data_IF_720648939200
#
_entry.id   IF_720648939200
#
_cell.length_a   1.000
_cell.length_b   1.000
_cell.length_c   1.000
_cell.angle_alpha   90.00
_cell.angle_beta   90.00
_cell.angle_gamma   90.00
#
_symmetry.space_group_name_H-M   'P 1'
#
loop_
_entity.id
_entity.type
_entity.pdbx_description
1 polymer ?
#
# COMPACT_ATOMS: atom_id res chain seq x y z
N UNK A 1 -22.40 31.89 3.67
CA UNK A 1 -21.79 31.50 2.42
C UNK A 1 -20.86 31.84 2.03
N UNK A 2 -19.76 30.98 2.94
CA UNK A 2 -18.02 31.22 2.18
C UNK A 2 -18.12 30.61 0.68
N UNK A 3 -17.94 31.52 -0.15
CA UNK A 3 -17.10 31.13 -1.20
C UNK A 3 -15.94 29.68 -1.22
N UNK A 4 -16.88 28.83 -1.70
CA UNK A 4 -16.14 27.09 -2.36
C UNK A 4 -15.91 27.49 -3.82
N UNK A 5 -14.99 28.64 -4.16
CA UNK A 5 -14.74 28.24 -5.23
C UNK A 5 -13.06 27.61 -5.39
N UNK A 6 -12.53 26.58 -6.17
CA UNK A 6 -11.57 26.46 -6.55
C UNK A 6 -10.80 24.99 -5.53
N UNK A 7 -11.11 24.05 -4.72
CA UNK A 7 -10.47 23.16 -4.97
C UNK A 7 -9.85 22.21 -5.39
N UNK A 8 -9.93 22.19 -7.10
CA UNK A 8 -9.48 21.41 -7.94
C UNK A 8 -7.93 21.94 -8.26
N UNK A 9 -7.26 20.82 -7.79
CA UNK A 9 -5.73 20.58 -7.73
C UNK A 9 -5.06 20.18 -9.47
N UNK A 10 -5.84 19.12 -9.95
CA UNK A 10 -5.81 18.66 -11.09
C UNK A 10 -7.01 19.11 -12.40
N UNK A 11 -6.66 18.84 -13.33
CA UNK A 11 -7.64 18.93 -14.59
C UNK A 11 -7.76 17.51 -14.69
N UNK A 12 -7.59 16.65 -14.84
CA UNK A 12 -6.62 15.41 -15.02
C UNK A 12 -6.40 14.34 -15.14
N UNK A 13 -6.93 13.83 -14.19
CA UNK A 13 -5.59 12.22 -13.77
C UNK A 13 -6.45 11.12 -14.43
N UNK A 14 -4.89 10.05 -15.05
CA UNK A 14 -5.16 9.06 -15.22
C UNK A 14 -4.77 7.74 -14.06
N UNK A 15 -5.94 7.02 -13.85
CA UNK A 15 -5.23 5.86 -12.95
C UNK A 15 -5.62 4.91 -13.45
N UNK A 16 -4.15 4.02 -13.17
CA UNK A 16 -4.37 3.17 -14.00
C UNK A 16 -4.05 1.65 -12.77
N UNK A 17 -4.84 0.89 -13.00
CA UNK A 17 -5.14 -0.48 -11.86
C UNK A 17 -7.00 0.35 -11.35
N UNK A 18 -8.09 0.08 -11.27
CA UNK A 18 -8.83 -0.05 -10.69
C UNK A 18 -9.54 -0.62 -9.70
N UNK A 19 -8.30 -1.50 -8.99
CA UNK A 19 -8.62 -2.06 -8.18
C UNK A 19 -8.79 -1.58 -6.54
N UNK A 20 -8.75 -2.32 -4.94
CA UNK A 20 -9.05 -1.11 -4.44
C UNK A 20 -8.84 -0.06 -4.00
N UNK A 21 -7.51 0.14 -3.99
CA UNK A 21 -7.13 1.38 -3.92
C UNK A 21 -7.39 2.60 -5.14
N UNK A 22 -7.18 1.96 -6.42
CA UNK A 22 -7.29 2.71 -7.23
C UNK A 22 -8.82 3.33 -7.36
N UNK A 23 -9.88 2.91 -6.68
CA UNK A 23 -11.50 2.79 -7.07
C UNK A 23 -11.80 3.75 -5.60
N UNK A 24 -10.79 3.21 -4.78
CA UNK A 24 -11.04 4.41 -3.43
C UNK A 24 -10.49 5.79 -3.88
N UNK A 25 -9.80 5.79 -4.16
CA UNK A 25 -8.65 7.32 -4.21
C UNK A 25 -9.92 8.14 -5.72
N UNK A 26 -10.42 7.09 -6.97
CA UNK A 26 -11.15 7.36 -7.75
C UNK A 26 -12.28 8.02 -6.87
N UNK A 27 -13.03 7.58 -5.92
CA UNK A 27 -13.99 7.76 -5.24
C UNK A 27 -14.04 9.28 -4.57
N UNK A 28 -12.71 8.67 -3.75
CA UNK A 28 -12.35 10.15 -3.08
C UNK A 28 -11.78 11.58 -3.63
N UNK A 29 -11.55 11.67 -4.75
CA UNK A 29 -11.26 12.94 -5.56
C UNK A 29 -12.63 13.38 -6.17
N UNK A 30 -13.54 12.48 -6.65
CA UNK A 30 -14.53 12.51 -7.77
C UNK A 30 -15.55 13.68 -6.29
N UNK A 31 -15.82 12.74 -4.92
CA UNK A 31 -16.73 13.41 -4.06
C UNK A 31 -16.38 14.52 -3.47
N UNK A 32 -14.33 14.98 -3.27
CA UNK A 32 -14.07 16.14 -2.63
C UNK A 32 -13.74 17.18 -3.80
N UNK A 33 -14.06 17.00 -5.08
CA UNK A 33 -14.14 17.81 -6.14
C UNK A 33 -12.84 18.30 -7.03
N UNK A 34 -11.50 17.46 -6.59
CA UNK A 34 -10.08 17.31 -6.70
C UNK A 34 -9.97 17.41 -7.66
N UNK A 35 -10.25 17.02 -8.95
CA UNK A 35 -10.30 16.64 -10.22
C UNK A 35 -11.13 16.94 -11.58
N UNK A 36 -11.27 17.56 -11.93
CA UNK A 36 -12.55 17.55 -12.89
C UNK A 36 -12.69 16.32 -13.91
N UNK A 37 -11.44 15.82 -14.54
CA UNK A 37 -11.60 14.66 -15.52
C UNK A 37 -10.75 13.61 -14.77
N UNK A 38 -11.55 12.03 -14.66
CA UNK A 38 -11.11 10.95 -14.48
C UNK A 38 -10.80 9.87 -15.30
N UNK A 39 -9.62 9.65 -15.72
CA UNK A 39 -9.38 8.45 -17.09
C UNK A 39 -8.82 7.18 -16.11
N UNK A 40 -9.40 6.15 -16.82
CA UNK A 40 -9.22 4.89 -16.02
C UNK A 40 -9.16 3.96 -17.11
N UNK A 41 -7.52 3.28 -17.04
CA UNK A 41 -7.39 1.72 -17.40
C UNK A 41 -7.03 0.86 -16.71
N UNK A 42 -7.69 -0.40 -17.08
CA UNK A 42 -7.29 -1.71 -16.00
C UNK A 42 -7.17 -2.58 -17.11
N UNK A 43 -6.14 -3.72 -16.74
CA UNK A 43 -6.20 -5.44 -16.97
C UNK A 43 -7.36 -6.16 -18.05
N UNK A 44 -8.77 -5.60 -17.00
CA UNK A 44 -9.87 -6.50 -17.73
C UNK A 44 -11.15 -5.36 -17.90
N UNK A 45 -12.27 -5.73 -19.28
CA UNK A 45 -13.15 -5.03 -19.76
C UNK A 45 -14.00 -5.10 -18.43
N UNK A 46 -14.22 -6.13 -17.82
CA UNK A 46 -15.25 -5.82 -16.33
C UNK A 46 -14.77 -5.51 -15.27
N UNK A 47 -13.28 -5.05 -14.87
CA UNK A 47 -13.31 -3.98 -14.48
C UNK A 47 -13.56 -2.50 -14.31
N UNK A 48 -13.48 -1.76 -16.15
CA UNK A 48 -13.73 -1.09 -16.76
C UNK A 48 -15.27 -0.67 -16.51
N UNK A 49 -15.99 -1.67 -16.82
CA UNK A 49 -17.65 -1.51 -16.83
C UNK A 49 -17.98 -1.55 -15.66
N UNK A 50 -17.41 -2.00 -14.56
CA UNK A 50 -17.98 -2.17 -13.09
C UNK A 50 -17.36 -0.62 -12.75
N UNK A 51 -16.13 0.20 -12.94
CA UNK A 51 -15.67 1.52 -12.93
C UNK A 51 -16.81 2.81 -13.27
N UNK A 52 -17.47 2.29 -14.74
CA UNK A 52 -18.56 2.79 -15.50
C UNK A 52 -19.67 2.98 -14.70
N UNK A 53 -20.12 1.68 -13.59
CA UNK A 53 -21.43 1.56 -13.44
C UNK A 53 -21.46 1.78 -12.03
N UNK A 54 -20.26 1.97 -11.51
CA UNK A 54 -20.05 3.12 -10.09
C UNK A 54 -20.42 4.39 -10.10
N UNK A 55 -20.03 5.26 -11.11
CA UNK A 55 -19.73 6.32 -11.50
C UNK A 55 -18.38 7.07 -11.06
N UNK A 56 -17.29 6.45 -11.55
CA UNK A 56 -16.05 6.24 -10.59
C UNK A 56 -15.03 6.76 -11.33
N UNK A 57 -15.55 7.23 -12.58
CA UNK A 57 -14.52 7.17 -14.17
C UNK A 57 -15.26 7.83 -14.64
N UNK A 58 -14.65 8.92 -15.61
CA UNK A 58 -15.04 9.77 -16.94
C UNK A 58 -15.00 9.22 -18.00
N UNK A 59 -13.84 8.80 -18.44
CA UNK A 59 -13.48 7.70 -19.39
C UNK A 59 -12.83 6.77 -19.13
N UNK A 60 -13.12 5.35 -19.62
CA UNK A 60 -12.25 4.08 -19.38
C UNK A 60 -11.66 3.82 -20.95
N UNK A 61 -10.54 2.78 -21.04
CA UNK A 61 -9.74 2.38 -21.74
C UNK A 61 -9.32 0.85 -21.69
N UNK A 62 -8.82 0.09 -22.12
CA UNK A 62 -8.03 -1.39 -21.91
C UNK A 62 -6.57 -0.39 -22.52
N UNK A 63 -6.26 0.53 -23.18
CA UNK A 63 -5.31 0.89 -23.77
C UNK A 63 -4.46 1.70 -22.82
N UNK A 64 -3.05 2.00 -22.30
CA UNK A 64 -2.28 2.54 -21.31
C UNK A 64 -2.19 3.62 -22.00
N UNK A 65 -2.04 4.00 -23.23
CA UNK A 65 -1.47 5.27 -23.51
C UNK A 65 -2.92 6.10 -24.11
N UNK A 66 -3.58 5.50 -24.46
CA UNK A 66 -5.15 6.13 -24.21
C UNK A 66 -5.46 7.20 -23.03
N UNK A 67 -5.28 6.29 -21.86
CA UNK A 67 -5.79 6.52 -20.81
C UNK A 67 -4.63 8.23 -20.41
N UNK A 68 -3.87 7.96 -20.56
CA UNK A 68 -2.59 8.95 -19.94
C UNK A 68 -2.50 10.09 -20.57
N UNK A 69 -3.21 10.39 -22.14
CA UNK A 69 -2.99 11.24 -22.79
C UNK A 69 -3.72 12.60 -22.48
N UNK A 70 -3.04 13.79 -21.58
CA UNK A 70 -3.53 15.04 -21.57
C UNK A 70 -3.62 14.83 -20.35
N UNK A 71 -3.16 13.81 -19.06
CA UNK A 71 -3.44 14.00 -17.61
C UNK A 71 -2.01 14.64 -17.23
N UNK A 72 -2.57 15.52 -16.01
CA UNK A 72 -1.62 16.36 -15.69
C UNK A 72 -1.10 15.54 -14.13
N UNK A 73 -1.85 14.26 -13.66
CA UNK A 73 -1.31 13.45 -13.05
C UNK A 73 -1.58 12.22 -13.46
N UNK A 74 -0.59 10.85 -13.13
CA UNK A 74 -0.94 9.93 -13.58
C UNK A 74 -0.65 8.41 -12.55
N UNK A 75 -1.60 8.00 -11.93
CA UNK A 75 -1.33 7.28 -10.58
C UNK A 75 -1.37 5.95 -10.96
N UNK A 76 -0.14 5.19 -10.55
CA UNK A 76 -0.33 3.64 -10.76
C UNK A 76 -0.65 2.66 -9.65
N UNK A 77 -1.77 2.41 -10.00
CA UNK A 77 -2.63 1.55 -9.22
C UNK A 77 -2.47 0.13 -8.85
N UNK A 78 -1.39 -0.28 -9.77
CA UNK A 78 -1.68 -1.96 -10.57
C UNK A 78 -0.03 -2.37 -9.40
N UNK A 79 -0.39 -3.75 -9.55
CA UNK A 79 0.88 -4.57 -8.78
C UNK A 79 2.32 -3.89 -9.23
N UNK A 80 3.19 -4.19 -8.22
CA UNK A 80 4.40 -3.55 -8.67
C UNK A 80 5.17 -3.98 -9.71
N UNK A 81 5.46 -4.86 -10.22
CA UNK A 81 5.44 -6.27 -10.69
C UNK A 81 5.30 -5.74 -12.17
N UNK A 82 4.54 -5.09 -12.30
CA UNK A 82 3.73 -4.42 -13.62
C UNK A 82 4.18 -2.94 -14.01
N UNK A 83 4.97 -2.16 -13.12
CA UNK A 83 5.78 -0.97 -13.40
C UNK A 83 6.88 -0.69 -14.33
N UNK A 84 7.47 -1.34 -14.78
CA UNK A 84 8.19 -1.15 -15.56
C UNK A 84 7.75 -1.27 -17.05
N UNK A 85 6.71 -2.44 -17.28
CA UNK A 85 5.97 -2.47 -18.44
C UNK A 85 5.16 -1.25 -18.81
N UNK A 86 4.57 -0.77 -17.75
CA UNK A 86 3.92 0.34 -17.79
C UNK A 86 4.42 1.70 -18.10
N UNK A 87 5.63 1.79 -17.17
CA UNK A 87 6.04 2.67 -17.72
C UNK A 87 6.91 2.86 -19.18
N UNK A 88 7.21 1.80 -19.64
CA UNK A 88 7.56 1.57 -21.64
C UNK A 88 6.04 2.61 -22.39
N UNK A 89 5.20 2.00 -21.81
CA UNK A 89 4.00 1.89 -22.57
C UNK A 89 3.58 3.59 -22.57
N UNK A 90 3.46 4.07 -21.34
CA UNK A 90 2.89 5.49 -20.83
C UNK A 90 3.69 6.46 -21.35
N UNK A 91 5.27 6.65 -21.35
CA UNK A 91 6.16 7.34 -21.30
C UNK A 91 6.18 8.39 -22.64
N UNK A 92 5.82 7.77 -23.83
CA UNK A 92 5.64 8.46 -24.82
C UNK A 92 5.08 9.39 -25.17
N UNK A 93 3.72 8.98 -24.33
CA UNK A 93 2.70 9.92 -24.46
C UNK A 93 2.23 10.56 -22.60
N UNK A 94 3.31 10.74 -21.76
CA UNK A 94 2.87 11.61 -21.29
C UNK A 94 3.65 13.36 -21.35
N UNK A 95 2.52 14.56 -20.41
CA UNK A 95 2.76 15.76 -20.93
C UNK A 95 3.72 16.22 -20.07
N UNK A 96 4.40 16.97 -20.82
CA UNK A 96 5.41 18.21 -19.77
C UNK A 96 5.04 18.84 -18.59
N UNK A 97 5.83 18.27 -17.86
CA UNK A 97 4.69 18.76 -16.47
C UNK A 97 3.90 18.06 -15.85
N UNK A 98 3.82 16.74 -16.18
CA UNK A 98 2.78 15.90 -15.85
C UNK A 98 3.64 15.33 -14.37
N UNK A 99 2.71 14.82 -13.44
CA UNK A 99 3.12 14.27 -12.35
C UNK A 99 2.93 13.07 -12.54
N UNK A 100 3.79 11.92 -12.33
CA UNK A 100 3.78 10.51 -12.04
C UNK A 100 3.98 10.19 -10.97
N UNK A 101 3.10 9.73 -9.98
CA UNK A 101 2.85 8.81 -8.48
C UNK A 101 2.41 7.73 -8.56
N UNK A 102 2.21 6.66 -7.38
CA UNK A 102 2.09 5.62 -7.19
C UNK A 102 1.45 4.97 -6.17
N UNK A 103 1.08 4.26 -5.93
CA UNK A 103 0.76 3.15 -4.49
C UNK A 103 1.20 2.42 -3.83
N UNK A 104 2.24 2.04 -4.55
CA UNK A 104 2.85 0.36 -4.04
C UNK A 104 3.71 0.66 -2.35
N UNK A 105 3.52 -0.59 -1.98
CA UNK A 105 3.89 -0.68 -0.67
C UNK A 105 5.22 -0.66 -0.46
N UNK A 106 6.36 -0.60 -1.41
CA UNK A 106 7.93 -0.42 -1.76
C UNK A 106 8.33 0.18 -2.46
N UNK A 107 8.97 1.43 -2.20
CA UNK A 107 9.53 2.59 -2.94
C UNK A 107 11.19 2.75 -3.83
N UNK A 108 11.92 1.74 -3.21
CA UNK A 108 13.18 2.14 -3.63
C UNK A 108 13.02 1.25 -4.72
N UNK A 109 12.13 0.35 -4.79
CA UNK A 109 11.77 -0.43 -6.30
C UNK A 109 11.13 0.59 -7.41
N UNK A 110 10.07 1.19 -7.24
CA UNK A 110 9.41 2.01 -7.62
C UNK A 110 10.16 2.94 -8.35
N UNK A 111 11.11 4.05 -7.44
CA UNK A 111 11.93 4.84 -8.19
C UNK A 111 12.84 4.01 -9.04
N UNK A 112 13.74 2.56 -8.74
CA UNK A 112 14.79 2.62 -9.64
C UNK A 112 13.99 1.89 -11.21
N UNK A 113 12.68 1.61 -11.02
CA UNK A 113 11.96 0.51 -12.32
C UNK A 113 11.47 1.78 -13.27
N UNK A 114 11.09 3.21 -12.80
CA UNK A 114 10.48 4.01 -12.90
C UNK A 114 11.37 5.17 -13.42
N UNK A 115 12.25 5.66 -12.88
CA UNK A 115 13.32 6.86 -12.53
C UNK A 115 14.11 6.84 -14.27
N UNK A 116 14.36 5.50 -14.60
CA UNK A 116 15.12 5.96 -15.56
C UNK A 116 14.92 5.64 -17.10
N UNK A 117 13.10 5.65 -17.10
CA UNK A 117 12.72 6.04 -18.52
C UNK A 117 11.69 7.24 -18.54
N UNK A 118 11.76 7.66 -17.09
CA UNK A 118 11.02 8.87 -16.91
C UNK A 118 11.26 10.14 -18.03
N UNK A 119 10.34 10.76 -18.74
CA UNK A 119 10.60 11.48 -20.13
C UNK A 119 11.05 12.90 -19.25
N UNK A 120 11.92 13.85 -19.97
CA UNK A 120 12.06 15.60 -19.09
C UNK A 120 10.92 16.06 -19.32
N UNK A 121 10.96 16.72 -18.05
CA UNK A 121 10.08 17.78 -17.60
C UNK A 121 8.88 16.89 -17.06
N UNK A 122 8.82 15.91 -16.85
CA UNK A 122 7.55 14.49 -16.33
C UNK A 122 8.39 14.94 -14.88
N UNK A 123 7.47 14.41 -13.65
CA UNK A 123 8.06 14.92 -12.49
C UNK A 123 7.59 13.28 -11.55
N UNK A 124 8.72 12.31 -11.14
CA UNK A 124 8.01 10.92 -10.08
C UNK A 124 8.26 11.79 -9.18
N UNK A 125 6.97 11.30 -8.58
CA UNK A 125 6.35 11.82 -6.61
C UNK A 125 6.11 10.19 -6.55
N UNK A 126 6.70 9.67 -5.75
CA UNK A 126 6.18 8.02 -5.42
C UNK A 126 5.61 8.20 -3.72
N UNK A 127 4.31 7.95 -3.59
CA UNK A 127 3.40 7.73 -2.89
C UNK A 127 2.94 6.22 -2.15
N UNK A 128 2.73 6.01 -0.95
CA UNK A 128 2.53 4.56 -0.09
C UNK A 128 1.28 5.35 0.85
N UNK A 129 0.11 5.06 0.43
CA UNK A 129 -0.84 4.99 1.45
C UNK A 129 -1.39 3.92 2.17
N UNK A 130 -0.82 3.54 3.75
CA UNK A 130 -0.55 2.73 4.28
C UNK A 130 -1.96 2.13 4.62
N UNK A 131 -2.79 2.24 4.03
CA UNK A 131 -4.43 1.85 3.69
C UNK A 131 -5.23 0.64 2.44
N UNK A 132 -5.62 -0.11 3.40
CA UNK A 132 -6.47 -1.51 3.09
C UNK A 132 -6.77 -2.69 3.43
N UNK A 133 -7.81 -3.50 2.86
CA UNK A 133 -8.51 -4.58 3.32
C UNK A 133 -8.31 -5.75 3.02
N UNK A 134 -8.46 -6.65 3.34
CA UNK A 134 -7.88 -8.34 2.31
C UNK A 134 -9.37 -8.30 0.98
N UNK A 135 -9.93 -6.94 0.88
CA UNK A 135 -10.76 -7.22 -0.40
C UNK A 135 -9.90 -6.83 -1.21
N UNK A 136 -10.35 -7.44 -2.51
CA UNK A 136 -9.92 -7.21 -4.33
C UNK A 136 -10.90 -5.87 -4.97
N UNK A 137 -10.44 -5.55 -6.47
CA UNK A 137 -11.46 -5.22 -6.80
C UNK A 137 -12.41 -3.80 -6.87
N UNK A 138 -12.63 -3.19 -7.69
CA UNK A 138 -13.44 -1.97 -7.77
C UNK A 138 -14.72 -1.65 -7.18
N UNK A 139 -15.59 -2.89 -6.73
CA UNK A 139 -16.71 -2.78 -5.59
C UNK A 139 -16.11 -2.92 -3.83
N UNK A 140 -15.05 -2.97 -3.78
CA UNK A 140 -14.61 -2.84 -2.49
C UNK A 140 -13.58 -1.33 -2.16
N UNK A 141 -13.59 -1.18 -3.00
CA UNK A 141 -13.58 0.85 -2.60
C UNK A 141 -14.26 1.27 -2.06
N UNK A 142 -13.74 2.58 -1.23
CA UNK A 142 -14.60 3.35 -0.85
C UNK A 142 -14.03 4.62 -0.18
N UNK A 143 -14.70 5.74 -0.57
CA UNK A 143 -14.40 7.34 -0.32
C UNK A 143 -13.25 7.19 0.91
N UNK A 144 -13.90 6.66 1.94
CA UNK A 144 -12.83 7.35 3.31
C UNK A 144 -12.04 6.53 3.72
N UNK A 145 -11.55 5.02 2.68
CA UNK A 145 -10.47 4.59 3.15
C UNK A 145 -9.13 5.23 3.37
N UNK A 146 -9.10 6.47 3.14
CA UNK A 146 -7.95 6.83 3.54
C UNK A 146 -7.96 8.44 4.86
N UNK A 147 -8.94 8.55 5.08
CA UNK A 147 -9.27 8.94 6.44
C UNK A 147 -8.56 8.86 7.71
N UNK A 148 -7.86 9.67 8.22
CA UNK A 148 -6.61 9.45 9.10
C UNK A 148 -5.84 8.38 9.08
N UNK A 149 -5.63 7.62 8.33
CA UNK A 149 -4.13 7.07 7.67
C UNK A 149 -3.01 7.74 7.00
N UNK A 150 -1.94 7.08 7.13
CA UNK A 150 -1.13 7.54 7.00
C UNK A 150 -0.59 7.65 5.41
N UNK A 151 -0.19 8.49 4.48
CA UNK A 151 0.33 8.37 3.17
C UNK A 151 1.76 8.99 3.71
N UNK A 152 3.17 7.67 3.58
CA UNK A 152 4.07 8.54 3.36
C UNK A 152 4.83 8.68 1.74
N UNK A 153 4.97 9.87 1.66
CA UNK A 153 5.65 10.42 -0.12
C UNK A 153 7.02 10.25 0.07
N UNK A 154 7.69 9.49 -0.93
CA UNK A 154 9.23 9.51 -0.51
C UNK A 154 10.02 10.15 -2.10
N UNK A 155 9.95 11.40 -2.87
CA UNK A 155 10.25 11.93 -3.80
C UNK A 155 11.94 11.76 -3.62
N UNK A 156 12.33 11.31 -4.97
CA UNK A 156 13.47 11.37 -5.36
C UNK A 156 14.40 12.65 -5.37
N UNK A 157 15.70 12.93 -5.30
CA UNK A 157 16.76 13.84 -4.87
C UNK A 157 15.93 14.70 -6.15
N UNK A 158 16.21 16.10 -5.78
CA UNK A 158 16.08 16.72 -7.14
C UNK A 158 15.02 16.83 -7.70
N UNK A 159 13.76 16.41 -7.09
CA UNK A 159 11.94 16.23 -7.54
C UNK A 159 11.78 17.94 -7.42
N UNK A 160 10.84 18.50 -8.22
CA UNK A 160 10.29 19.51 -8.35
C UNK A 160 8.95 19.52 -6.92
N UNK A 161 9.63 20.48 -6.52
CA UNK A 161 8.80 20.71 -5.08
C UNK A 161 7.35 21.10 -5.26
N UNK A 162 6.83 21.68 -6.42
CA UNK A 162 5.98 22.38 -6.44
C UNK A 162 5.04 20.90 -7.10
N UNK A 163 5.38 19.85 -7.78
CA UNK A 163 5.21 18.95 -8.05
C UNK A 163 4.65 17.70 -6.83
N UNK A 164 5.78 17.92 -5.43
CA UNK A 164 5.62 17.28 -4.37
C UNK A 164 4.41 17.84 -3.27
N UNK A 165 4.51 19.00 -3.62
CA UNK A 165 3.35 19.51 -2.81
C UNK A 165 1.65 19.41 -3.43
N UNK A 166 1.94 19.71 -4.46
CA UNK A 166 0.52 18.93 -4.92
C UNK A 166 -0.14 17.53 -4.75
N UNK A 167 1.14 16.54 -5.12
CA UNK A 167 0.36 15.29 -4.27
C UNK A 167 0.42 14.85 -2.76
N UNK A 168 0.91 16.03 -2.15
CA UNK A 168 1.02 16.02 -0.80
C UNK A 168 -0.52 16.89 -0.16
N UNK A 169 -0.92 17.77 -0.73
CA UNK A 169 -2.15 17.99 -0.64
C UNK A 169 -3.38 17.34 -1.73
N UNK A 170 -3.09 16.84 -2.11
CA UNK A 170 -3.77 15.38 -3.00
C UNK A 170 -4.17 14.34 -1.64
N UNK A 171 -3.54 13.92 -1.20
CA UNK A 171 -3.41 13.29 -0.15
C UNK A 171 -4.13 13.90 1.21
N UNK A 172 -3.74 14.55 1.67
CA UNK A 172 -4.34 15.76 2.65
C UNK A 172 -6.21 15.65 2.66
N UNK A 173 -6.15 16.30 1.24
CA UNK A 173 -7.30 16.55 0.98
C UNK A 173 -8.49 15.78 0.85
N UNK A 174 -7.87 14.07 0.64
CA UNK A 174 -8.70 13.11 0.82
C UNK A 174 -8.49 11.71 2.52
N UNK A 175 -8.11 12.80 3.27
CA UNK A 175 -7.99 12.59 4.91
C UNK A 175 -6.75 12.42 5.40
N UNK A 176 -5.88 11.90 4.57
CA UNK A 176 -4.66 11.53 4.82
C UNK A 176 -3.76 12.63 5.73
N UNK A 177 -3.43 11.32 6.69
CA UNK A 177 -2.04 12.02 6.97
C UNK A 177 -0.79 12.17 6.79
N UNK A 178 0.08 12.85 6.50
CA UNK A 178 0.96 12.95 5.13
C UNK A 178 2.37 12.98 5.73
N UNK A 179 3.59 12.13 5.63
CA UNK A 179 4.79 12.06 6.05
C UNK A 179 5.92 12.21 4.63
N UNK A 180 7.13 13.00 5.07
CA UNK A 180 7.70 12.63 3.72
C UNK A 180 9.30 11.91 4.19
N UNK A 181 9.28 10.93 3.96
CA UNK A 181 11.00 9.84 4.02
C UNK A 181 11.73 9.51 3.42
N UNK A 182 12.54 9.23 3.40
CA UNK A 182 13.64 8.29 2.32
C UNK A 182 13.21 6.84 2.06
N UNK A 183 13.32 6.84 0.23
CA UNK A 183 12.58 5.37 -0.23
C UNK A 183 13.11 4.20 1.07
N UNK A 184 14.54 3.68 1.50
CA UNK A 184 15.20 2.86 1.34
C UNK A 184 14.63 2.78 3.10
N UNK A 185 14.14 4.11 3.74
CA UNK A 185 14.31 3.95 4.90
C UNK A 185 12.73 3.81 5.30
N UNK A 186 11.27 4.66 4.21
CA UNK A 186 10.83 3.92 4.32
C UNK A 186 10.51 1.66 3.86
N UNK A 187 11.07 1.61 3.45
CA UNK A 187 11.06 0.39 2.69
C UNK A 187 11.67 -1.22 4.29
N UNK A 188 12.74 -0.40 4.68
CA UNK A 188 13.18 -0.78 6.20
C UNK A 188 11.87 -0.66 7.14
N UNK A 189 11.23 0.44 6.89
CA UNK A 189 10.34 0.69 8.03
C UNK A 189 8.93 -0.31 8.13
N UNK A 190 8.74 -0.07 6.53
CA UNK A 190 8.02 -1.22 6.10
C UNK A 190 8.02 -2.81 6.11
N UNK A 191 8.98 -3.13 6.23
CA UNK A 191 9.73 -4.45 6.23
C UNK A 191 9.14 -4.74 7.31
N UNK A 192 9.62 -4.12 8.90
CA UNK A 192 9.49 -4.53 10.16
C UNK A 192 8.02 -4.24 10.26
N UNK A 193 7.27 -3.32 9.77
CA UNK A 193 5.96 -2.96 10.68
C UNK A 193 4.56 -3.78 9.56
N UNK A 194 5.01 -4.06 8.52
CA UNK A 194 4.25 -5.05 7.58
C UNK A 194 4.44 -5.81 7.05
N UNK A 195 5.89 -5.86 6.21
CA UNK A 195 5.78 -6.81 5.81
C UNK A 195 6.29 -8.07 6.06
N UNK A 196 7.33 -8.16 7.42
CA UNK A 196 7.17 -9.11 8.16
C UNK A 196 6.40 -9.98 9.17
N UNK A 197 5.26 -9.37 9.56
CA UNK A 197 3.99 -9.47 10.05
C UNK A 197 2.99 -10.42 9.49
N UNK A 198 2.96 -9.75 7.60
CA UNK A 198 2.44 -11.03 6.84
C UNK A 198 3.32 -12.22 6.37
N UNK A 199 4.37 -12.24 6.17
CA UNK A 199 5.10 -13.23 5.83
C UNK A 199 5.37 -14.37 7.48
N UNK A 200 5.03 -14.03 8.83
CA UNK A 200 4.93 -14.71 10.07
C UNK A 200 3.30 -15.19 9.65
N UNK A 201 2.26 -14.67 9.52
CA UNK A 201 0.97 -14.88 9.82
C UNK A 201 0.79 -15.65 8.21
N UNK A 202 1.02 -15.75 7.35
CA UNK A 202 1.20 -16.88 5.86
C UNK A 202 1.84 -18.03 6.28
N UNK A 203 2.96 -17.94 7.28
CA UNK A 203 3.44 -19.08 7.68
C UNK A 203 3.34 -19.79 8.80
N UNK A 204 2.69 -19.14 9.68
CA UNK A 204 1.55 -19.94 10.67
C UNK A 204 0.29 -20.85 10.06
N UNK A 205 -0.13 -20.10 9.32
CA UNK A 205 -1.27 -20.58 8.29
C UNK A 205 -0.75 -21.92 7.88
N UNK A 206 0.20 -21.82 6.88
CA UNK A 206 0.83 -23.02 6.13
C UNK A 206 1.31 -24.09 7.49
N UNK A 207 2.37 -23.48 8.45
CA UNK A 207 2.83 -24.86 9.57
C UNK A 207 1.32 -25.38 10.49
N UNK A 208 0.32 -24.87 10.22
CA UNK A 208 -0.87 -25.46 10.88
C UNK A 208 -1.73 -26.25 9.96
N UNK A 209 -1.11 -25.97 8.38
CA UNK A 209 -2.07 -27.33 7.63
C UNK A 209 -1.44 -28.56 7.48
N UNK A 210 0.48 -28.23 7.47
CA UNK A 210 1.15 -29.37 7.38
C UNK A 210 1.07 -30.25 8.42
N UNK A 211 0.23 -29.95 9.70
CA UNK A 211 -0.19 -31.14 10.64
C UNK A 211 -1.09 -32.11 10.21
N UNK A 212 -1.31 -33.26 10.78
CA UNK A 212 -2.58 -34.38 10.34
C UNK A 212 -3.51 -33.93 10.32
N UNK A 213 -4.61 -34.28 9.51
CA UNK A 213 -5.59 -34.38 9.30
C UNK A 213 -6.79 -33.82 10.53
N UNK A 214 -6.64 -35.03 11.59
CA UNK A 214 -6.93 -34.64 12.74
C UNK A 214 -6.88 -33.27 13.86
N UNK A 215 -5.88 -33.27 13.52
CA UNK A 215 -5.01 -31.79 14.75
C UNK A 215 -5.69 -30.62 13.41
N UNK A 216 -5.47 -31.20 12.36
CA UNK A 216 -5.50 -29.63 11.48
C UNK A 216 -6.95 -29.35 11.73
N UNK A 217 -8.44 -30.37 11.89
CA UNK A 217 -9.35 -29.68 12.10
C UNK A 217 -9.69 -29.26 13.54
N UNK A 218 -9.13 -29.60 14.39
CA UNK A 218 -9.33 -29.27 15.63
C UNK A 218 -8.67 -27.78 15.86
N UNK A 219 -7.38 -27.43 15.15
CA UNK A 219 -6.44 -26.12 15.11
C UNK A 219 -7.79 -25.10 14.61
N UNK A 220 -8.31 -25.71 13.57
CA UNK A 220 -9.64 -24.55 12.51
C UNK A 220 -11.01 -24.86 13.92
N UNK A 221 -10.99 -25.73 14.70
CA UNK A 221 -12.51 -25.67 15.21
C UNK A 221 -11.88 -24.70 16.63
N UNK A 222 -10.56 -25.29 17.47
CA UNK A 222 -10.47 -24.27 18.43
C UNK A 222 -9.69 -22.80 17.75
N UNK A 223 -9.60 -22.66 16.77
CA UNK A 223 -9.03 -20.84 16.27
C UNK A 223 -9.94 -19.94 17.45
N UNK A 224 -9.46 -19.50 18.50
CA UNK A 224 -10.01 -18.49 19.10
C UNK A 224 -9.48 -17.58 18.56
N UNK A 225 -9.74 -15.92 18.71
CA UNK A 225 -9.70 -15.07 18.65
C UNK A 225 -7.99 -14.57 18.38
N UNK A 226 -6.77 -15.03 19.24
CA UNK A 226 -5.46 -14.51 18.78
C UNK A 226 -5.26 -15.52 17.66
N UNK A 227 -5.66 -16.50 17.61
CA UNK A 227 -5.03 -17.13 15.80
C UNK A 227 -6.08 -16.57 14.97
N UNK A 228 -6.71 -16.01 14.55
CA UNK A 228 -8.17 -15.87 13.86
C UNK A 228 -7.60 -14.60 13.22
N UNK A 229 -7.35 -13.83 14.15
CA UNK A 229 -7.17 -12.16 14.50
C UNK A 229 -5.41 -11.50 14.32
N UNK A 230 -4.86 -12.74 14.51
CA UNK A 230 -3.24 -12.80 13.58
C UNK A 230 -3.11 -13.31 12.15
N UNK A 231 -3.75 -14.13 11.89
CA UNK A 231 -3.72 -14.29 10.63
C UNK A 231 -4.74 -14.08 9.75
N UNK A 232 -5.39 -13.09 10.35
CA UNK A 232 -6.40 -12.40 9.15
C UNK A 232 -5.85 -11.75 7.98
N UNK A 233 -4.66 -11.18 8.31
CA UNK A 233 -4.27 -10.44 7.23
C UNK A 233 -3.50 -11.98 5.93
N UNK A 234 -3.06 -13.11 6.43
CA UNK A 234 -2.80 -13.94 5.40
C UNK A 234 -4.10 -14.35 4.49
N UNK A 235 -5.50 -13.79 4.87
CA UNK A 235 -6.35 -13.81 3.63
C UNK A 235 -6.05 -12.76 2.26
N UNK A 236 -5.12 -11.75 2.55
CA UNK A 236 -4.70 -10.99 1.46
C UNK A 236 -4.17 -11.86 -0.01
N UNK A 237 -4.28 -10.82 -0.40
CA UNK A 237 -4.06 -10.67 -1.88
C UNK A 237 -2.39 -11.59 -2.41
N UNK A 238 -2.48 -13.17 -2.82
CA UNK A 238 -0.91 -13.11 -3.06
C UNK A 238 0.06 -12.86 -3.92
N UNK A 239 -0.57 -12.30 -5.03
CA UNK A 239 -0.20 -11.75 -6.24
C UNK A 239 0.81 -10.61 -5.88
N UNK A 240 0.04 -10.29 -5.09
CA UNK A 240 0.27 -8.20 -4.27
C UNK A 240 1.52 -8.93 -3.52
N UNK A 241 1.15 -9.83 -2.61
CA UNK A 241 2.36 -10.12 -1.21
C UNK A 241 3.78 -10.52 -1.75
N UNK A 242 3.57 -11.53 -3.05
CA UNK A 242 4.51 -11.92 -3.57
C UNK A 242 5.25 -11.19 -3.99
N UNK A 243 5.16 -10.14 -4.95
CA UNK A 243 5.68 -8.98 -5.22
C UNK A 243 6.21 -8.09 -4.49
N UNK A 244 5.82 -7.58 -3.58
CA UNK A 244 5.89 -7.31 -2.36
C UNK A 244 7.13 -7.45 -2.03
N UNK A 245 6.99 -8.79 -1.31
CA UNK A 245 8.46 -9.80 -0.78
C UNK A 245 9.94 -9.63 -1.71
N UNK A 246 9.47 -9.63 -3.15
CA UNK A 246 10.45 -9.89 -3.66
C UNK A 246 10.82 -8.52 -4.41
N UNK A 247 10.25 -7.20 -3.88
CA UNK A 247 10.98 -6.13 -4.38
C UNK A 247 11.70 -5.32 -3.37
N UNK A 248 10.84 -6.06 -1.84
CA UNK A 248 11.62 -5.63 -0.66
C UNK A 248 12.56 -6.61 -0.22
N UNK A 249 13.45 -7.15 -1.07
CA UNK A 249 13.92 -8.41 -0.45
C UNK A 249 14.96 -8.39 0.31
N UNK A 250 15.82 -7.57 0.49
CA UNK A 250 17.02 -6.90 1.57
C UNK A 250 16.61 -6.77 2.82
N UNK A 251 15.87 -5.74 2.93
CA UNK A 251 15.06 -5.25 3.68
C UNK A 251 14.06 -6.84 4.53
N UNK A 252 13.47 -7.17 3.90
CA UNK A 252 12.46 -7.86 4.72
C UNK A 252 13.40 -8.87 5.23
N UNK A 253 14.77 -9.80 4.49
CA UNK A 253 15.44 -10.32 4.97
C UNK A 253 16.53 -10.09 6.16
N UNK A 254 16.63 -8.98 6.10
CA UNK A 254 17.59 -8.34 7.38
C UNK A 254 16.58 -8.27 9.09
N UNK A 255 15.29 -8.06 8.66
CA UNK A 255 14.35 -8.42 9.48
C UNK A 255 14.11 -9.69 9.91
N UNK A 256 13.59 -10.57 9.17
CA UNK A 256 13.57 -11.72 8.84
C UNK A 256 14.71 -12.99 9.89
N UNK A 257 15.79 -12.12 9.51
CA UNK A 257 16.96 -12.82 10.53
C UNK A 257 17.07 -12.14 11.81
N UNK A 258 16.89 -10.90 12.08
CA UNK A 258 16.66 -10.92 13.26
C UNK A 258 15.59 -11.34 14.05
N UNK A 259 14.42 -11.90 13.65
CA UNK A 259 13.62 -12.04 14.01
C UNK A 259 13.23 -13.65 14.29
N UNK A 260 14.10 -14.31 13.32
CA UNK A 260 14.40 -15.95 13.61
C UNK A 260 15.54 -15.65 14.78
N UNK A 261 16.58 -14.60 15.40
CA UNK A 261 17.86 -14.78 16.06
C UNK A 261 16.84 -14.65 17.52
N UNK A 262 15.83 -14.17 17.63
CA UNK A 262 14.84 -13.76 18.87
C UNK A 262 13.98 -15.07 19.20
N UNK A 263 13.23 -15.24 18.09
CA UNK A 263 12.66 -16.93 18.16
C UNK A 263 13.49 -17.86 18.19
N UNK A 264 14.96 -18.17 18.29
CA UNK A 264 15.52 -18.77 18.58
C UNK A 264 15.86 -19.03 20.04
N UNK A 265 16.17 -17.80 20.29
CA UNK A 265 16.80 -17.46 21.71
C UNK A 265 15.27 -17.96 23.15
N UNK A 266 13.89 -17.55 22.27
CA UNK A 266 13.04 -17.86 22.95
C UNK A 266 12.78 -19.19 22.99
N UNK A 267 13.32 -20.22 22.11
CA UNK A 267 13.08 -21.24 21.34
C UNK A 267 14.19 -22.36 23.08
N UNK A 268 14.87 -21.48 23.00
CA UNK A 268 16.12 -21.89 23.56
C UNK A 268 15.95 -21.62 25.07
N UNK A 269 15.26 -20.66 25.35
CA UNK A 269 14.40 -19.91 27.14
C UNK A 269 13.55 -21.19 27.60
N UNK A 270 12.34 -21.64 26.58
CA UNK A 270 11.30 -22.73 26.54
C UNK A 270 11.99 -23.80 27.03
N UNK A 271 13.29 -24.43 26.37
CA UNK A 271 13.69 -25.64 26.44
C UNK A 271 14.54 -25.85 27.50
N UNK A 272 14.94 -24.90 28.04
CA UNK A 272 15.63 -24.86 29.65
C UNK A 272 14.84 -24.37 30.64
N UNK A 273 13.52 -24.51 30.70
CA UNK A 273 13.11 -23.49 32.11
C UNK A 273 13.28 -22.56 32.39
N UNK A 274 13.80 -21.27 31.45
CA UNK A 274 14.36 -20.15 32.18
C UNK A 274 13.30 -19.27 31.84
N UNK A 275 12.58 -19.44 33.10
CA UNK A 275 11.31 -18.83 33.78
C UNK A 275 11.52 -17.14 33.90
N UNK A 276 12.80 -16.89 34.43
CA UNK A 276 13.10 -15.08 34.19
C UNK A 276 13.03 -14.25 33.14
N UNK A 277 13.99 -15.51 31.92
CA UNK A 277 14.47 -14.71 30.71
C UNK A 277 13.26 -14.38 30.16
N UNK A 278 11.96 -15.42 30.04
CA UNK A 278 10.68 -15.56 29.68
C UNK A 278 9.98 -14.27 30.26
N UNK A 279 9.78 -14.27 31.02
CA UNK A 279 9.10 -13.32 31.78
C UNK A 279 9.69 -11.92 31.00
N UNK A 280 10.71 -11.85 31.87
CA UNK A 280 11.82 -10.11 31.59
C UNK A 280 11.12 -9.41 30.07
N UNK A 281 11.60 -10.40 29.04
CA UNK A 281 11.23 -10.23 27.39
C UNK A 281 9.96 -10.10 27.62
N UNK A 282 9.00 -10.76 28.09
CA UNK A 282 7.28 -10.47 27.94
C UNK A 282 7.16 -9.63 28.73
N UNK A 283 7.40 -9.13 29.68
CA UNK A 283 7.20 -7.74 30.26
C UNK A 283 7.73 -6.45 29.64
N UNK A 284 8.71 -6.40 28.92
CA UNK A 284 9.79 -5.49 28.43
C UNK A 284 8.55 -5.22 27.02
N UNK A 285 7.92 -6.36 26.36
CA UNK A 285 6.66 -6.07 24.83
C UNK A 285 5.97 -5.75 24.90
N UNK A 286 5.48 -6.51 26.19
CA UNK A 286 3.91 -5.51 26.63
C UNK A 286 4.20 -4.40 26.62
N UNK A 287 4.95 -3.85 27.46
CA UNK A 287 4.92 -1.90 27.71
C UNK A 287 5.03 -1.34 26.48
N UNK A 288 5.88 -2.08 25.49
CA UNK A 288 5.85 -1.15 23.90
C UNK A 288 4.79 -1.41 23.61
N UNK A 289 3.73 -2.51 23.45
CA UNK A 289 2.36 -2.66 23.08
C UNK A 289 1.40 -1.54 23.40
N UNK A 290 1.96 -1.26 24.51
CA UNK A 290 0.74 -0.69 25.54
C UNK A 290 0.86 0.76 25.02
N UNK A 291 2.18 1.07 25.11
CA UNK A 291 2.83 2.82 24.62
C UNK A 291 2.44 3.10 23.44
N UNK A 292 2.24 1.61 22.10
CA UNK A 292 1.61 1.62 20.85
C UNK A 292 -0.22 1.90 21.08
N UNK A 293 -0.78 1.35 22.08
CA UNK A 293 -2.33 1.64 21.73
C UNK A 293 -2.15 3.24 22.75
N UNK A 294 -1.62 3.30 23.63
CA UNK A 294 -1.80 4.62 24.37
C UNK A 294 -1.61 6.02 23.03
N UNK A 295 -0.70 5.52 21.77
CA UNK A 295 -0.43 6.45 20.88
C UNK A 295 -1.81 6.77 20.19
N UNK A 296 -2.80 6.15 20.36
CA UNK A 296 -4.06 6.28 19.61
C UNK A 296 -3.94 5.21 18.15
N UNK A 297 -2.82 4.74 17.84
CA UNK A 297 -2.76 4.17 16.57
C UNK A 297 -3.85 2.89 16.36
N UNK A 298 -4.23 2.20 17.08
CA UNK A 298 -5.36 1.58 17.19
C UNK A 298 -6.71 2.24 16.68
N UNK A 299 -6.94 2.83 17.11
CA UNK A 299 -8.65 3.88 16.54
C UNK A 299 -9.01 3.57 15.35
N UNK A 300 -7.44 3.51 14.65
CA UNK A 300 -7.90 4.10 13.12
C UNK A 300 -8.61 2.39 12.47
N UNK A 301 -8.50 1.52 13.21
CA UNK A 301 -9.12 0.09 12.78
C UNK A 301 -10.65 -0.17 13.34
N UNK A 302 -11.25 0.73 14.23
CA UNK A 302 -12.36 0.27 14.60
C UNK A 302 -13.37 1.34 13.53
#
# INVERSE_FOLDING_TARGET
>A
MSDMSETTIFNRIAIIGIGLIGSSISRAIKMNGLVDFVSVTAKSQKSLDTAVSLGIADSVTLKLDEAVKGADIVMICSPISTYAGIMESIAPNLETGAILTDVGSVKASVIRDLSPKLPAGVHLVPAHPVAGTEHSGPESGFAELFEGRWCVITPPTGTDQSAVNKIADLWRAVGSNVEFMDPFHHDQVMAMTSHLPHLIAYTIVGTATDLEKSLMNEVIKYSAGGFRDFTRIAASDPTMWRDVMLNNKDAILEMLQRFNEDLTALQRAIRWDEYDTLYEFFLKTRSIRRGVIEANQEKMYE
#
